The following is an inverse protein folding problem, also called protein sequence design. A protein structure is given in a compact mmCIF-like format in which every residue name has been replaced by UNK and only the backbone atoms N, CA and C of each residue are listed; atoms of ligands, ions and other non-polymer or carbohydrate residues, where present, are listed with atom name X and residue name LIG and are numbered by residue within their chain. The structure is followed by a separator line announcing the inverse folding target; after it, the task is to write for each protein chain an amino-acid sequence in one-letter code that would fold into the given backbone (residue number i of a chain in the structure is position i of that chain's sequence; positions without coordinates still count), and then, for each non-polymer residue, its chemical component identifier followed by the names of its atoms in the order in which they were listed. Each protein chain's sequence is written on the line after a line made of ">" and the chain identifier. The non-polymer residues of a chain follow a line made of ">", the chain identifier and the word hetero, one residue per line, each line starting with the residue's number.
data_IF_757619976632
#
_entry.id   IF_757619976632
#
_cell.length_a   1.000
_cell.length_b   1.000
_cell.length_c   1.000
_cell.angle_alpha   90.00
_cell.angle_beta   90.00
_cell.angle_gamma   90.00
#
_symmetry.space_group_name_H-M   'P 1'
#
loop_
_entity.id
_entity.type
_entity.pdbx_description
1 polymer ?
#
# COMPACT_ATOMS: atom_id res chain seq x y z
N UNK A 1 10.42 19.25 -13.00
CA UNK A 1 10.10 18.06 -11.76
C UNK A 1 9.85 17.20 -12.15
N UNK A 2 9.63 16.19 -12.00
CA UNK A 2 9.53 14.80 -12.28
C UNK A 2 8.52 14.12 -11.40
N UNK A 3 7.24 13.63 -11.89
CA UNK A 3 6.53 12.07 -11.11
C UNK A 3 7.24 11.47 -10.75
N UNK A 4 7.37 10.52 -9.86
CA UNK A 4 8.05 9.30 -9.54
C UNK A 4 6.57 8.05 -9.73
N UNK A 5 7.09 6.97 -10.02
CA UNK A 5 6.37 6.24 -10.42
C UNK A 5 6.64 4.89 -9.06
N UNK A 6 5.82 4.90 -8.08
CA UNK A 6 6.35 3.20 -6.87
C UNK A 6 5.75 2.54 -7.65
N UNK A 7 5.93 1.23 -7.19
CA UNK A 7 5.92 -0.31 -7.72
C UNK A 7 6.64 -1.03 -7.38
N UNK A 8 6.09 -2.51 -6.87
CA UNK A 8 6.84 -3.88 -6.38
C UNK A 8 6.16 -4.98 -6.95
N UNK A 9 6.99 -5.96 -7.64
CA UNK A 9 6.29 -7.34 -8.48
C UNK A 9 5.56 -7.77 -6.89
N UNK A 10 5.83 -7.80 -5.47
CA UNK A 10 5.08 -8.87 -4.64
C UNK A 10 3.24 -7.84 -4.75
N UNK A 11 2.99 -6.81 -5.58
CA UNK A 11 1.19 -6.61 -5.65
C UNK A 11 1.02 -7.50 -6.78
N UNK A 12 1.41 -8.36 -7.37
CA UNK A 12 1.03 -9.47 -7.98
C UNK A 12 0.94 -10.92 -7.71
N UNK A 13 1.51 -10.80 -6.32
CA UNK A 13 1.63 -12.09 -5.74
C UNK A 13 0.91 -12.32 -4.67
N UNK A 14 -0.19 -11.14 -3.76
CA UNK A 14 -0.89 -11.22 -3.29
C UNK A 14 -2.28 -12.06 -4.08
N UNK A 15 -2.30 -12.93 -3.76
CA UNK A 15 -3.47 -13.79 -4.28
C UNK A 15 -5.16 -13.53 -3.21
N UNK A 16 -6.23 -13.61 -4.13
CA UNK A 16 -7.44 -13.99 -3.61
C UNK A 16 -8.34 -14.80 -4.31
N UNK A 17 -9.36 -15.58 -3.94
CA UNK A 17 -9.91 -16.43 -4.57
C UNK A 17 -10.57 -15.69 -6.15
N UNK A 18 -10.86 -16.79 -6.62
CA UNK A 18 -11.36 -16.84 -7.86
C UNK A 18 -12.43 -16.06 -8.02
N UNK A 19 -12.76 -14.73 -8.91
CA UNK A 19 -13.63 -14.00 -9.08
C UNK A 19 -13.64 -12.54 -8.27
N UNK A 20 -13.28 -13.05 -7.81
CA UNK A 20 -12.83 -11.70 -6.20
C UNK A 20 -12.27 -10.05 -7.30
N UNK A 21 -13.41 -9.41 -6.68
CA UNK A 21 -13.27 -8.26 -7.16
C UNK A 21 -11.95 -7.70 -7.39
N UNK A 22 -11.30 -7.44 -5.72
CA UNK A 22 -10.02 -7.14 -5.89
C UNK A 22 -8.83 -8.40 -6.05
N UNK A 23 -8.42 -7.99 -7.13
CA UNK A 23 -7.21 -9.48 -7.70
C UNK A 23 -6.07 -8.89 -9.17
N UNK A 24 -5.17 -9.90 -8.67
CA UNK A 24 -4.20 -9.10 -9.29
C UNK A 24 -4.00 -9.26 -10.59
N UNK A 25 -5.37 -9.34 -11.48
CA UNK A 25 -5.18 -8.44 -12.77
C UNK A 25 -5.30 -6.85 -12.88
N UNK A 26 -6.12 -6.48 -11.58
CA UNK A 26 -6.20 -5.00 -11.58
C UNK A 26 -4.96 -4.48 -11.72
N UNK A 27 -3.65 -4.47 -10.98
CA UNK A 27 -2.69 -3.92 -11.01
C UNK A 27 -1.56 -4.30 -11.94
N UNK A 28 -1.70 -5.51 -13.05
CA UNK A 28 -1.31 -5.61 -14.26
C UNK A 28 -2.04 -5.05 -15.33
N UNK A 29 -3.37 -4.78 -14.93
CA UNK A 29 -4.28 -3.71 -15.69
C UNK A 29 -3.31 -2.31 -16.39
N UNK A 30 -3.15 -1.95 -14.99
CA UNK A 30 -2.54 -0.67 -14.38
C UNK A 30 -1.36 -0.86 -15.03
N UNK A 31 -0.27 -1.68 -14.46
CA UNK A 31 0.79 -1.58 -15.04
C UNK A 31 1.34 -1.43 -16.30
N UNK A 32 0.26 -2.15 -17.21
CA UNK A 32 0.47 -2.31 -18.92
C UNK A 32 -0.14 -0.57 -19.28
N UNK A 33 -0.82 -0.22 -18.56
CA UNK A 33 -1.30 1.07 -18.89
C UNK A 33 -0.71 2.35 -18.79
N UNK A 34 0.50 2.16 -17.77
CA UNK A 34 1.56 2.58 -17.27
C UNK A 34 2.89 2.56 -18.44
N UNK A 35 2.81 1.70 -19.48
CA UNK A 35 3.99 1.03 -20.05
C UNK A 35 4.31 2.03 -21.09
N UNK A 36 3.26 2.30 -21.72
CA UNK A 36 2.71 2.99 -22.90
C UNK A 36 3.85 4.18 -23.19
N UNK A 37 4.15 4.94 -23.80
CA UNK A 37 5.09 5.93 -24.73
C UNK A 37 4.78 7.16 -23.61
N UNK A 38 3.54 7.42 -23.63
CA UNK A 38 2.84 9.13 -23.09
C UNK A 38 3.33 8.92 -21.25
N UNK A 39 3.85 7.77 -20.97
CA UNK A 39 4.54 7.80 -19.44
C UNK A 39 5.71 7.55 -19.46
N UNK A 40 6.35 7.49 -20.47
CA UNK A 40 8.24 7.45 -20.33
C UNK A 40 8.75 8.08 -19.86
N UNK A 41 8.25 9.48 -19.24
CA UNK A 41 9.51 10.18 -18.32
C UNK A 41 8.90 10.33 -16.97
N UNK A 42 8.24 8.80 -16.35
CA UNK A 42 7.95 8.91 -15.21
C UNK A 42 9.10 8.06 -14.67
N UNK A 43 9.60 8.81 -13.26
CA UNK A 43 10.82 8.02 -12.48
C UNK A 43 10.51 6.66 -11.78
N UNK A 44 10.68 5.71 -12.49
CA UNK A 44 10.36 4.28 -11.99
C UNK A 44 11.53 3.75 -10.89
N UNK A 45 10.46 3.50 -9.60
CA UNK A 45 10.82 2.68 -8.40
C UNK A 45 10.57 1.95 -7.89
N UNK A 46 11.29 0.78 -7.21
CA UNK A 46 10.21 -0.03 -6.45
C UNK A 46 10.41 0.63 -4.81
N UNK A 47 9.04 0.20 -4.31
CA UNK A 47 8.96 0.35 -2.82
C UNK A 47 9.82 -0.77 -2.26
N UNK A 48 10.48 0.11 -0.75
CA UNK A 48 10.77 -0.21 0.05
C UNK A 48 9.40 -1.20 0.98
N UNK A 49 10.05 -2.29 1.75
CA UNK A 49 9.01 -2.53 2.90
C UNK A 49 8.64 -1.43 3.71
N UNK A 50 7.18 -1.21 4.34
CA UNK A 50 7.71 -0.99 5.45
C UNK A 50 7.63 -1.50 6.62
N UNK A 51 8.45 -0.80 7.45
CA UNK A 51 8.58 -1.70 8.99
C UNK A 51 7.68 -1.65 9.62
N UNK A 52 7.58 -2.77 10.86
CA UNK A 52 6.60 -2.78 12.01
C UNK A 52 6.49 -1.52 12.75
N UNK A 53 7.53 -0.65 12.84
CA UNK A 53 7.43 0.63 13.85
C UNK A 53 6.69 1.57 12.73
N UNK A 54 6.96 1.41 11.52
CA UNK A 54 6.13 2.58 10.39
C UNK A 54 4.53 2.03 10.14
N UNK A 55 4.25 0.77 10.50
CA UNK A 55 2.80 0.45 10.60
C UNK A 55 2.09 0.71 11.56
N UNK A 56 2.52 0.36 12.98
CA UNK A 56 2.28 0.89 14.13
C UNK A 56 2.36 2.73 14.11
N UNK A 57 2.13 3.81 13.26
CA UNK A 57 1.95 5.06 12.95
C UNK A 57 0.26 5.12 13.14
N UNK A 58 -0.73 3.89 12.36
CA UNK A 58 -1.57 3.99 12.21
C UNK A 58 -2.43 2.63 13.07
N UNK A 59 -1.89 1.98 13.08
CA UNK A 59 -2.18 0.73 13.88
C UNK A 59 -1.77 0.08 15.13
N UNK A 60 -2.50 -0.28 15.99
CA UNK A 60 -1.75 -0.54 17.41
C UNK A 60 -0.58 -1.58 16.75
N UNK A 61 0.26 -2.28 18.08
CA UNK A 61 1.44 -2.58 17.54
C UNK A 61 0.65 -4.33 17.67
N UNK A 62 -0.23 -4.50 18.85
CA UNK A 62 -0.40 -6.10 18.71
C UNK A 62 -1.47 -6.29 17.88
N UNK A 63 -2.00 -5.31 16.89
CA UNK A 63 -2.86 -5.64 15.51
C UNK A 63 -2.03 -5.96 14.67
N UNK A 64 -0.34 -5.04 14.23
CA UNK A 64 0.19 -5.69 13.09
C UNK A 64 0.79 -6.90 14.07
N UNK A 65 1.63 -7.18 14.83
CA UNK A 65 1.83 -8.27 15.50
C UNK A 65 1.12 -9.58 15.23
N UNK A 66 -0.65 -9.46 15.36
CA UNK A 66 -1.84 -10.65 15.45
C UNK A 66 -1.50 -10.70 13.45
N UNK A 67 -1.45 -9.51 12.57
CA UNK A 67 -1.51 -10.23 10.93
C UNK A 67 -0.75 -10.78 10.71
N UNK A 68 0.83 -10.54 10.96
CA UNK A 68 1.92 -11.08 10.74
C UNK A 68 2.00 -12.36 10.99
N UNK A 69 0.96 -12.75 12.69
CA UNK A 69 1.12 -14.30 12.71
C UNK A 69 -0.16 -14.97 12.04
N UNK A 70 -0.79 -14.40 11.75
CA UNK A 70 -2.40 -14.61 10.97
C UNK A 70 -1.43 -15.07 9.39
N UNK A 71 -0.85 -14.62 8.75
CA UNK A 71 -0.07 -15.42 7.51
C UNK A 71 -0.19 -16.48 7.01
N UNK A 72 -0.96 -16.95 6.52
CA UNK A 72 -0.39 -17.98 6.19
C UNK A 72 0.55 -18.73 4.87
N UNK A 73 0.76 -19.96 5.56
CA UNK A 73 2.51 -20.89 4.71
C UNK A 73 1.61 -21.55 3.05
N UNK A 74 0.28 -21.50 3.09
CA UNK A 74 -0.12 -21.82 2.12
C UNK A 74 -1.46 -21.32 1.45
N UNK A 75 -1.63 -21.23 0.35
CA UNK A 75 -3.44 -21.37 0.63
C UNK A 75 -3.91 -20.01 0.66
N UNK A 76 -5.58 -19.81 1.11
CA UNK A 76 -5.91 -18.48 1.37
C UNK A 76 -6.83 -18.30 2.74
N UNK A 77 -6.40 -17.42 3.88
CA UNK A 77 -7.01 -17.18 5.04
C UNK A 77 -8.24 -16.40 4.79
N UNK A 78 -9.37 -16.48 5.27
CA UNK A 78 -10.63 -15.57 5.59
C UNK A 78 -9.80 -14.51 7.13
N UNK A 79 -9.94 -13.70 6.95
CA UNK A 79 -9.62 -12.52 8.34
C UNK A 79 -10.68 -11.49 8.61
N UNK A 80 -11.36 -11.30 7.22
CA UNK A 80 -12.77 -10.72 7.56
C UNK A 80 -13.78 -11.18 6.51
N UNK A 81 -15.02 -11.23 6.69
CA UNK A 81 -16.24 -11.30 5.46
C UNK A 81 -15.53 -10.90 4.32
N UNK A 82 -14.99 -10.33 3.72
CA UNK A 82 -14.38 -9.65 2.85
C UNK A 82 -13.24 -9.39 2.03
N UNK A 83 -11.72 -9.77 3.08
CA UNK A 83 -10.75 -9.28 3.49
C UNK A 83 -10.17 -11.02 3.57
N UNK A 84 -8.89 -11.45 2.47
CA UNK A 84 -8.42 -12.72 2.52
C UNK A 84 -6.77 -12.55 2.18
N UNK A 85 -6.07 -12.97 3.02
CA UNK A 85 -4.70 -13.49 2.59
C UNK A 85 -4.46 -14.62 2.04
N UNK A 86 -2.90 -14.41 1.43
CA UNK A 86 -1.97 -15.42 0.79
C UNK A 86 -0.97 -15.40 1.93
N UNK A 87 0.26 -16.20 1.83
CA UNK A 87 1.38 -16.06 1.78
C UNK A 87 1.85 -15.08 1.20
N UNK A 88 1.75 -14.13 0.17
CA UNK A 88 2.52 -13.26 -0.11
C UNK A 88 1.69 -11.93 0.38
N UNK A 89 0.71 -11.80 1.23
CA UNK A 89 0.01 -10.73 1.40
C UNK A 89 0.57 -10.16 2.24
N UNK A 90 0.90 -10.36 3.48
CA UNK A 90 1.84 -9.18 4.48
C UNK A 90 3.11 -8.71 3.34
N UNK A 91 3.81 -9.21 2.80
CA UNK A 91 4.83 -8.75 2.16
C UNK A 91 3.88 -7.46 1.06
N UNK A 92 2.97 -8.01 0.31
CA UNK A 92 2.71 -6.85 -0.65
C UNK A 92 2.34 -5.74 0.16
N UNK A 93 1.42 -5.67 1.42
CA UNK A 93 0.68 -4.83 2.07
C UNK A 93 1.64 -4.01 2.84
N UNK A 94 3.17 -4.44 3.50
CA UNK A 94 4.36 -3.65 3.62
C UNK A 94 4.95 -2.81 2.49
N UNK A 95 5.10 -3.46 1.00
CA UNK A 95 5.23 -3.01 0.03
C UNK A 95 4.63 -1.26 -0.94
N UNK A 96 3.38 -1.88 -0.02
CA UNK A 96 2.22 -0.67 -0.75
C UNK A 96 2.13 0.51 0.54
N UNK A 97 2.61 0.21 2.15
CA UNK A 97 2.72 1.34 2.91
C UNK A 97 4.06 1.77 2.20
N UNK A 98 5.27 0.93 2.10
CA UNK A 98 6.48 2.21 2.31
C UNK A 98 6.58 2.44 0.91
N UNK A 99 5.56 2.38 -0.14
CA UNK A 99 5.69 3.33 -1.46
C UNK A 99 4.75 4.34 -1.13
N UNK A 100 4.38 4.79 -0.14
CA UNK A 100 3.55 5.50 0.20
C UNK A 100 4.73 6.66 1.26
N UNK A 101 4.95 5.53 1.93
CA UNK A 101 5.93 6.05 2.52
C UNK A 101 7.70 7.00 1.69
N UNK A 102 7.97 6.10 0.98
CA UNK A 102 9.16 6.72 -0.26
C UNK A 102 8.49 7.79 -0.35
N UNK A 103 7.48 7.96 -1.54
CA UNK A 103 6.27 8.52 -2.20
C UNK A 103 6.66 10.33 -1.29
N UNK A 104 6.18 10.14 0.39
CA UNK A 104 6.55 11.45 1.08
C UNK A 104 7.99 11.81 0.97
N UNK A 105 8.87 10.55 1.29
CA UNK A 105 10.26 11.48 1.44
C UNK A 105 10.85 11.70 0.14
N UNK A 106 10.13 11.43 -1.41
CA UNK A 106 10.65 11.93 -2.79
C UNK A 106 10.24 13.41 -2.73
N UNK A 107 8.81 13.09 -2.17
CA UNK A 107 8.17 14.78 -2.54
C UNK A 107 8.66 15.51 -1.48
N UNK A 108 9.27 15.64 -0.12
CA UNK A 108 9.59 16.53 0.73
C UNK A 108 11.18 16.66 0.97
N UNK A 109 11.94 15.71 0.29
CA UNK A 109 13.21 16.26 0.14
C UNK A 109 13.27 16.82 -1.30
N UNK A 110 12.67 17.15 -1.79
CA UNK A 110 12.04 18.10 -3.46
C UNK A 110 12.95 17.21 -4.74
N UNK A 111 13.01 15.44 -4.47
CA UNK A 111 13.44 14.66 -5.34
C UNK A 111 12.57 14.20 -6.67
N UNK A 112 11.20 14.84 -6.37
CA UNK A 112 9.70 14.12 -6.90
C UNK A 112 8.80 15.57 -7.04
N UNK A 113 8.51 16.20 -7.61
CA UNK A 113 7.27 16.91 -7.67
C UNK A 113 5.74 16.11 -7.13
N UNK A 114 5.38 15.14 -7.31
CA UNK A 114 4.80 14.15 -6.82
C UNK A 114 5.43 12.85 -7.01
N UNK A 115 4.25 11.91 -6.29
CA UNK A 115 4.43 10.24 -6.49
C UNK A 115 2.92 9.62 -6.78
N UNK A 116 3.22 8.88 -7.78
CA UNK A 116 2.13 7.62 -7.85
C UNK A 116 2.33 6.41 -7.57
N UNK A 117 1.73 5.65 -6.50
CA UNK A 117 2.08 4.45 -5.95
C UNK A 117 0.90 3.63 -6.76
N UNK A 118 0.87 2.52 -7.84
CA UNK A 118 0.74 2.24 -8.22
C UNK A 118 0.92 0.46 -7.65
N UNK A 119 0.02 0.32 -6.67
CA UNK A 119 0.64 -0.82 -5.35
C UNK A 119 -0.89 -1.56 -5.33
N UNK A 120 -0.75 -2.68 -4.44
CA UNK A 120 -2.17 -3.58 -4.02
C UNK A 120 -1.59 -4.66 -2.81
N UNK A 121 -2.26 -5.05 -1.72
CA UNK A 121 -3.55 -4.50 -1.84
C UNK A 121 -3.99 -3.03 -1.14
N UNK A 122 -5.28 -2.74 -1.14
CA UNK A 122 -5.80 -1.51 -0.80
C UNK A 122 -5.43 -1.43 0.70
N UNK A 123 -5.55 0.00 1.15
CA UNK A 123 -5.88 0.46 2.72
C UNK A 123 -6.62 1.07 3.39
N UNK A 124 -7.01 1.84 2.41
CA UNK A 124 -7.96 3.21 2.88
C UNK A 124 -8.99 2.59 3.80
N UNK A 125 -9.41 1.25 3.98
CA UNK A 125 -10.62 0.55 4.51
C UNK A 125 -10.07 -0.18 6.43
N UNK A 126 -9.07 -0.24 6.51
CA UNK A 126 -8.49 -0.59 7.38
C UNK A 126 -8.28 0.36 8.62
N UNK A 127 -8.78 -0.19 9.91
CA UNK A 127 -8.75 0.74 10.91
C UNK A 127 -7.97 0.43 12.06
N UNK A 128 -7.66 1.14 12.94
CA UNK A 128 -6.33 0.82 13.75
C UNK A 128 -6.61 -0.11 14.46
N UNK A 129 -7.24 -1.12 14.41
CA UNK A 129 -7.25 -2.88 15.06
C UNK A 129 -7.83 -3.72 14.42
N UNK A 130 -8.26 -3.21 13.01
CA UNK A 130 -9.65 -4.51 12.32
C UNK A 130 -9.06 -4.32 11.05
N UNK A 131 -9.02 -5.33 9.82
CA UNK A 131 -8.68 -4.88 8.53
C UNK A 131 -10.05 -5.35 8.04
N UNK A 132 -10.33 -4.54 7.05
CA UNK A 132 -11.59 -4.93 6.36
C UNK A 132 -11.65 -4.36 5.03
N UNK A 133 -12.39 -4.31 4.09
CA UNK A 133 -12.61 -3.51 3.05
C UNK A 133 -11.40 -4.23 1.92
N UNK A 134 -10.78 -5.64 1.68
CA UNK A 134 -9.48 -6.04 1.07
C UNK A 134 -8.30 -5.40 1.77
N UNK A 135 -8.21 -4.15 2.65
CA UNK A 135 -7.31 -3.40 3.39
C UNK A 135 -6.87 -4.23 4.64
N UNK A 136 -5.58 -4.54 4.70
CA UNK A 136 -4.38 -5.12 5.78
C UNK A 136 -3.96 -3.64 6.49
N UNK A 137 -3.25 -2.81 6.03
CA UNK A 137 -2.57 -1.58 6.82
C UNK A 137 -3.22 -0.28 5.93
N UNK A 138 -3.66 0.35 6.83
CA UNK A 138 -3.99 2.03 5.91
C UNK A 138 -2.80 2.54 5.72
N UNK A 139 -2.04 2.41 4.45
CA UNK A 139 -1.27 2.92 3.73
C UNK A 139 -1.42 4.42 3.79
N UNK A 140 -2.28 5.40 3.45
CA UNK A 140 -2.52 6.45 3.60
C UNK A 140 -2.56 7.23 4.87
N UNK A 141 -3.15 6.78 5.99
CA UNK A 141 -3.00 7.12 7.46
C UNK A 141 -1.69 7.29 7.59
N UNK A 142 -1.04 5.78 7.14
CA UNK A 142 0.37 5.85 8.18
C UNK A 142 1.40 7.08 7.00
N UNK A 143 1.24 7.18 5.86
CA UNK A 143 1.32 8.24 5.08
C UNK A 143 1.33 9.72 5.70
N UNK A 144 0.06 10.24 6.12
CA UNK A 144 -0.22 11.10 6.86
C UNK A 144 0.69 11.45 7.92
N UNK A 145 0.63 10.25 9.21
CA UNK A 145 1.40 10.22 10.39
C UNK A 145 2.89 10.15 9.90
N UNK A 146 3.61 9.45 9.27
CA UNK A 146 4.76 9.69 8.68
C UNK A 146 5.54 11.07 8.10
N UNK A 147 4.56 11.95 7.51
CA UNK A 147 4.85 13.31 6.75
C UNK A 147 4.72 13.75 8.25
N UNK A 148 3.69 14.43 9.08
CA UNK A 148 3.85 14.76 10.29
C UNK A 148 5.03 14.51 11.16
N UNK A 149 5.13 13.34 11.63
CA UNK A 149 6.11 12.91 12.32
C UNK A 149 7.69 13.11 12.21
N UNK A 150 7.87 12.63 10.87
CA UNK A 150 9.44 12.56 10.22
C UNK A 150 9.70 14.37 9.76
N UNK A 151 8.25 15.30 9.19
CA UNK A 151 8.86 16.22 8.54
C UNK A 151 7.92 17.55 9.02
N UNK A 152 7.73 17.14 10.14
CA UNK A 152 7.08 18.43 10.93
C UNK A 152 5.69 18.68 10.38
N UNK A 153 5.33 18.74 9.34
CA UNK A 153 4.06 18.59 9.11
C UNK A 153 2.71 19.17 9.90
N UNK A 154 2.68 20.26 9.85
CA UNK A 154 1.26 20.30 10.69
C UNK A 154 -0.15 19.71 10.55
N UNK A 155 -0.74 20.36 8.93
CA UNK A 155 -1.54 19.66 8.54
C UNK A 155 -1.73 18.88 7.16
N UNK A 156 -1.94 17.62 6.71
CA UNK A 156 -2.29 16.91 5.73
C UNK A 156 -3.84 17.07 5.62
N UNK A 157 -4.29 16.60 4.55
CA UNK A 157 -5.22 16.31 3.83
C UNK A 157 -5.18 15.24 2.96
N UNK A 158 -6.58 14.68 3.13
CA UNK A 158 -6.77 12.98 2.18
C UNK A 158 -7.95 13.58 1.63
N UNK A 159 -7.86 13.22 0.44
CA UNK A 159 -9.09 13.15 -0.57
C UNK A 159 -9.21 11.88 -1.28
N UNK A 160 -10.13 10.98 -0.62
CA UNK A 160 -10.88 10.02 -1.31
C UNK A 160 -11.79 9.89 -2.05
N UNK A 161 -11.67 9.42 -3.53
CA UNK A 161 -12.44 9.58 -4.45
C UNK A 161 -13.16 7.98 -4.81
N UNK A 162 -12.33 6.83 -4.55
CA UNK A 162 -13.14 5.76 -4.47
C UNK A 162 -14.78 5.51 -4.11
N UNK A 163 -15.54 4.95 -4.68
CA UNK A 163 -16.98 4.88 -4.37
C UNK A 163 -17.72 3.49 -3.57
N UNK A 164 -16.40 2.79 -3.33
CA UNK A 164 -16.77 1.56 -2.24
C UNK A 164 -16.35 1.77 -0.44
#
# INVERSE_FOLDING_TARGET
>A
MVTTLLTHPSSEKHATPEGHPERPDRIRAVNAALAVEAFSGLDRRFSRHAEPEELALAHSPAYVEALFAASPSEGLVAIDADTVMSPASIGAARHTAGAVLDGVDLVMTGQSANAFCATRPPGHHAEPNRPMGFCLFNSIAIGAHYARNTYGIERVAVVDFDVH
#
